data_IF_757667602493
#
_entry.id   IF_757667602493
#
_cell.length_a   1.000
_cell.length_b   1.000
_cell.length_c   1.000
_cell.angle_alpha   90.00
_cell.angle_beta   90.00
_cell.angle_gamma   90.00
#
_symmetry.space_group_name_H-M   'P 1'
#
loop_
_entity.id
_entity.type
_entity.pdbx_description
1 polymer ?
#
# COMPACT_ATOMS: atom_id res chain seq x y z
N UNK A 1 -4.48 4.93 20.33
CA UNK A 1 -3.92 4.84 20.22
C UNK A 1 -3.49 5.07 19.15
N UNK A 2 -3.36 5.00 18.99
CA UNK A 2 -3.11 5.55 17.69
C UNK A 2 -2.90 5.35 16.99
N UNK A 3 -3.06 5.96 16.79
CA UNK A 3 -3.12 5.62 15.67
C UNK A 3 -2.33 5.24 14.73
N UNK A 4 -1.43 4.88 14.52
CA UNK A 4 -0.53 4.56 12.95
C UNK A 4 -1.93 4.12 11.96
N UNK A 5 -2.77 4.04 12.42
CA UNK A 5 -4.29 3.27 11.42
C UNK A 5 -4.43 4.99 10.63
N UNK A 6 -4.07 5.93 11.50
CA UNK A 6 -4.55 7.22 10.97
C UNK A 6 -4.49 7.63 9.88
N UNK A 7 -3.26 7.21 9.07
CA UNK A 7 -2.83 7.28 8.01
C UNK A 7 -3.67 6.90 6.47
N UNK A 8 -4.80 5.57 6.75
CA UNK A 8 -5.83 4.96 6.08
C UNK A 8 -6.66 5.23 7.06
N UNK A 9 -7.50 6.52 5.32
CA UNK A 9 -8.71 7.00 5.53
C UNK A 9 -9.81 6.17 4.87
N UNK A 10 -11.00 6.68 5.26
CA UNK A 10 -12.04 5.77 4.87
C UNK A 10 -11.96 6.45 3.43
N UNK A 11 -12.63 5.29 2.64
CA UNK A 11 -12.45 5.36 1.08
C UNK A 11 -13.17 7.01 0.86
N UNK A 12 -13.04 7.43 -0.22
CA UNK A 12 -13.27 8.77 -0.44
C UNK A 12 -13.56 8.69 -2.80
N UNK A 13 -14.68 8.96 -2.28
CA UNK A 13 -15.10 9.53 -3.74
C UNK A 13 -14.68 10.20 -4.85
N UNK A 14 -13.51 9.65 -5.31
CA UNK A 14 -12.84 10.89 -6.55
C UNK A 14 -13.21 10.75 -7.85
N UNK A 15 -13.29 11.95 -8.80
CA UNK A 15 -13.62 11.60 -10.28
C UNK A 15 -12.87 10.87 -10.74
N UNK A 16 -13.59 9.48 -11.08
CA UNK A 16 -13.13 8.55 -11.91
C UNK A 16 -11.81 8.94 -13.15
N UNK A 17 -12.19 10.38 -13.50
CA UNK A 17 -10.84 11.02 -14.56
C UNK A 17 -9.78 11.25 -14.07
N UNK A 18 -9.63 11.17 -12.61
CA UNK A 18 -8.47 11.24 -12.16
C UNK A 18 -7.33 9.90 -12.33
N UNK A 19 -8.30 9.40 -12.35
CA UNK A 19 -7.44 7.52 -12.11
C UNK A 19 -7.76 6.78 -13.37
N UNK A 20 -7.27 7.11 -14.50
CA UNK A 20 -6.88 6.46 -16.06
C UNK A 20 -5.70 5.65 -15.86
N UNK A 21 -6.08 4.56 -16.34
CA UNK A 21 -5.25 4.05 -17.10
C UNK A 21 -4.25 4.31 -18.28
N UNK A 22 -3.28 3.70 -18.65
CA UNK A 22 -2.76 4.54 -20.27
C UNK A 22 -3.42 4.37 -21.05
N UNK A 23 -4.24 3.37 -21.36
CA UNK A 23 -5.21 3.01 -22.32
C UNK A 23 -6.47 3.95 -22.18
N UNK A 24 -6.55 4.88 -21.31
CA UNK A 24 -7.68 6.12 -21.00
C UNK A 24 -9.13 5.31 -20.50
N UNK A 25 -8.69 4.01 -19.57
CA UNK A 25 -10.05 3.40 -19.28
C UNK A 25 -9.58 3.87 -17.38
N UNK A 26 -10.75 4.52 -16.86
CA UNK A 26 -10.73 4.60 -15.67
C UNK A 26 -10.96 3.88 -14.28
N UNK A 27 -10.25 3.93 -13.29
CA UNK A 27 -10.11 2.32 -12.13
C UNK A 27 -11.39 1.85 -11.96
N UNK A 28 -11.42 1.08 -11.94
CA UNK A 28 -12.73 0.50 -11.23
C UNK A 28 -12.68 0.76 -9.83
N UNK A 29 -13.85 0.40 -8.81
CA UNK A 29 -14.33 0.44 -7.84
C UNK A 29 -14.15 2.21 -6.58
N UNK A 30 -13.87 1.99 -5.64
CA UNK A 30 -13.85 2.65 -4.92
C UNK A 30 -11.55 2.71 -4.71
N UNK A 31 -11.77 4.34 -4.17
CA UNK A 31 -10.10 4.67 -4.22
C UNK A 31 -10.34 5.38 -2.93
N UNK A 32 -9.27 4.62 -2.22
CA UNK A 32 -8.89 5.13 -0.70
C UNK A 32 -7.64 5.41 -0.87
N UNK A 33 -7.67 6.41 0.34
CA UNK A 33 -6.01 6.84 -0.16
C UNK A 33 -5.43 7.15 1.26
N UNK A 34 -4.21 7.69 1.75
CA UNK A 34 -3.26 7.11 2.64
C UNK A 34 -2.21 7.83 2.22
N UNK A 35 -1.49 8.79 3.22
CA UNK A 35 -0.09 8.88 3.12
C UNK A 35 0.94 8.56 3.60
N UNK A 36 2.25 8.50 2.66
CA UNK A 36 3.20 7.70 2.89
C UNK A 36 4.13 8.38 4.03
N UNK A 37 4.59 7.29 4.90
CA UNK A 37 4.64 7.51 6.65
C UNK A 37 6.78 7.45 6.77
N UNK A 38 7.18 7.39 5.10
CA UNK A 38 8.54 6.68 5.78
C UNK A 38 9.09 6.86 4.06
N UNK A 39 10.71 6.31 4.30
CA UNK A 39 11.52 6.22 2.86
C UNK A 39 11.68 4.98 2.93
N UNK A 40 11.07 4.00 2.64
CA UNK A 40 11.39 2.92 2.62
C UNK A 40 11.24 2.45 1.18
N UNK A 41 10.49 3.30 0.68
CA UNK A 41 9.67 3.28 -1.22
C UNK A 41 10.44 4.03 -2.11
N UNK A 42 11.26 4.64 -1.27
CA UNK A 42 12.38 5.93 -2.35
C UNK A 42 13.17 4.58 -3.31
N UNK A 43 13.62 5.05 -4.79
CA UNK A 43 12.84 6.21 -5.23
C UNK A 43 11.45 6.34 -5.70
N UNK A 44 10.72 5.31 -5.58
CA UNK A 44 9.48 4.59 -6.41
C UNK A 44 8.63 5.91 -5.29
N UNK A 45 8.45 5.28 -4.00
CA UNK A 45 7.19 6.43 -3.11
C UNK A 45 7.54 7.92 -2.72
N UNK A 46 8.00 8.80 -2.34
CA UNK A 46 8.67 9.92 -1.14
C UNK A 46 8.08 9.80 -0.82
N UNK A 47 8.91 10.02 0.69
CA UNK A 47 7.76 10.36 2.18
C UNK A 47 6.52 11.52 1.96
N UNK A 48 5.87 11.63 2.31
CA UNK A 48 4.31 12.54 2.64
C UNK A 48 3.94 12.17 1.38
N UNK A 49 3.76 11.74 0.00
CA UNK A 49 3.43 11.54 -1.37
C UNK A 49 1.99 10.74 -0.60
N UNK A 50 0.89 11.41 -1.47
CA UNK A 50 -0.55 10.98 -0.83
C UNK A 50 -0.33 9.22 -2.31
N UNK A 51 -0.78 8.70 -1.24
CA UNK A 51 -0.76 7.44 -2.19
C UNK A 51 -2.77 7.04 -2.43
N UNK A 52 -3.13 6.88 -3.44
CA UNK A 52 -4.36 6.10 -3.65
C UNK A 52 -3.63 4.34 -4.11
N UNK A 53 -5.15 3.53 -3.67
CA UNK A 53 -5.13 2.35 -3.38
C UNK A 53 -6.36 1.63 -3.73
N UNK A 54 -6.39 0.85 -4.61
CA UNK A 54 -7.98 0.04 -4.81
C UNK A 54 -8.05 -1.13 -4.10
N UNK A 55 -9.58 -1.27 -3.69
CA UNK A 55 -9.73 -2.46 -2.60
C UNK A 55 -8.66 -3.82 -3.84
N UNK A 56 -8.43 -4.85 -3.14
CA UNK A 56 -8.36 -5.97 -4.20
C UNK A 56 -8.40 -7.59 -3.46
N UNK A 57 -9.55 -6.69 -2.78
CA UNK A 57 -10.28 -8.19 -2.20
C UNK A 57 -9.27 -8.61 -1.22
N UNK A 58 -8.57 -8.09 -0.62
CA UNK A 58 -8.24 -8.67 0.88
C UNK A 58 -6.46 -9.37 0.30
N UNK A 59 -5.99 -10.12 -1.04
CA UNK A 59 -5.46 -10.67 -1.23
C UNK A 59 -4.65 -10.08 -2.26
N UNK A 60 -3.01 -10.23 -2.04
CA UNK A 60 -2.00 -10.32 -3.07
C UNK A 60 -1.87 -11.33 -4.07
N UNK A 61 -2.43 -11.40 -5.07
CA UNK A 61 -2.67 -12.23 -6.50
C UNK A 61 -1.66 -11.75 -7.34
N UNK A 62 -0.93 -10.80 -7.90
CA UNK A 62 0.04 -10.92 -8.63
C UNK A 62 0.98 -9.91 -8.07
N UNK A 63 2.15 -9.49 -8.26
CA UNK A 63 3.30 -8.31 -8.08
C UNK A 63 2.76 -7.11 -8.01
N UNK A 64 3.14 -6.39 -7.01
CA UNK A 64 2.63 -5.20 -7.50
C UNK A 64 2.61 -4.16 -5.88
N UNK A 65 2.63 -3.18 -5.28
CA UNK A 65 2.49 -2.17 -4.73
C UNK A 65 1.31 -2.27 -3.52
N UNK A 66 1.52 -2.61 -2.19
CA UNK A 66 0.00 -2.76 -1.46
C UNK A 66 0.28 -1.85 -0.41
N UNK A 67 -0.76 -1.46 0.15
CA UNK A 67 -1.22 -1.14 1.27
C UNK A 67 -1.70 -2.09 2.53
N UNK A 68 -1.24 -2.59 3.49
CA UNK A 68 -1.10 -3.40 4.28
C UNK A 68 -0.78 -2.89 5.96
N UNK A 69 -1.41 -3.64 6.43
CA UNK A 69 -1.51 -3.87 8.24
C UNK A 69 -0.76 -5.27 8.77
N UNK A 70 0.47 -4.80 9.47
CA UNK A 70 0.50 -6.18 10.07
C UNK A 70 0.77 -5.27 12.09
N UNK A 71 0.58 -6.66 12.74
CA UNK A 71 0.82 -6.24 14.71
C UNK A 71 2.64 -6.00 14.84
N UNK A 72 3.10 -5.20 15.42
CA UNK A 72 4.60 -4.80 15.24
C UNK A 72 4.15 -4.71 16.86
N UNK A 73 5.08 -5.77 17.51
CA UNK A 73 4.41 -5.62 19.02
C UNK A 73 3.71 -5.63 19.60
N UNK A 74 2.30 -6.41 18.94
CA UNK A 74 1.01 -6.16 19.86
C UNK A 74 0.59 -4.82 18.74
N UNK A 75 0.86 -4.48 17.98
CA UNK A 75 0.36 -3.23 17.93
C UNK A 75 -0.07 -3.27 16.12
N UNK A 76 -1.22 -2.84 15.43
CA UNK A 76 -1.01 -2.39 13.93
C UNK A 76 -0.84 -1.71 13.47
N UNK A 77 0.55 -2.30 12.30
CA UNK A 77 1.04 -0.95 11.88
C UNK A 77 0.76 -1.07 10.47
N UNK A 78 0.97 0.50 9.78
CA UNK A 78 0.85 0.41 8.22
C UNK A 78 1.69 0.17 6.96
N UNK A 79 1.70 -0.39 6.39
CA UNK A 79 2.88 -0.68 5.37
C UNK A 79 2.44 -0.45 3.92
N UNK A 80 3.27 -0.18 3.48
CA UNK A 80 3.10 0.28 2.30
C UNK A 80 4.73 -0.32 1.35
N UNK A 81 4.35 -1.43 0.70
CA UNK A 81 5.39 -2.37 0.08
C UNK A 81 5.06 -2.79 -1.21
N UNK A 82 6.07 -3.37 -1.90
CA UNK A 82 6.32 -3.89 -2.71
C UNK A 82 6.19 -5.59 -2.69
N UNK A 83 4.58 -6.20 -2.83
CA UNK A 83 4.97 -7.79 -2.60
C UNK A 83 4.53 -8.41 -3.73
N UNK A 84 5.34 -9.44 -3.86
CA UNK A 84 5.62 -10.55 -4.87
C UNK A 84 4.87 -12.10 -4.16
N UNK A 85 3.92 -12.71 -4.88
CA UNK A 85 3.28 -13.58 -4.12
C UNK A 85 4.01 -14.86 -4.93
N UNK A 86 4.36 -15.97 -4.21
CA UNK A 86 4.74 -17.11 -4.38
C UNK A 86 4.00 -18.34 -4.53
N UNK A 87 4.76 -19.47 -5.01
CA UNK A 87 3.59 -20.67 -5.73
C UNK A 87 3.19 -21.11 -4.07
N UNK A 88 3.76 -21.21 -3.56
CA UNK A 88 3.81 -21.89 -2.03
C UNK A 88 2.76 -20.96 -0.93
N UNK A 89 2.26 -19.85 -1.53
CA UNK A 89 1.14 -19.06 -0.62
C UNK A 89 2.29 -18.18 -0.12
N UNK A 90 3.52 -17.87 -0.16
CA UNK A 90 4.29 -16.93 1.00
C UNK A 90 4.14 -15.78 0.11
N UNK A 91 4.69 -14.62 0.56
CA UNK A 91 4.86 -13.14 -0.08
C UNK A 91 6.24 -12.80 0.20
N UNK A 92 6.59 -12.14 -0.60
CA UNK A 92 8.52 -11.48 -0.70
C UNK A 92 7.83 -10.07 -0.62
N UNK A 93 7.95 -9.27 0.46
CA UNK A 93 8.06 -8.16 1.09
C UNK A 93 9.56 -7.08 0.41
N UNK A 94 9.49 -6.40 -0.01
CA UNK A 94 10.38 -5.90 -0.79
C UNK A 94 10.37 -4.08 -0.90
N UNK A 95 11.40 -3.45 -0.16
CA UNK A 95 11.12 -1.94 0.01
C UNK A 95 12.13 -1.50 -1.35
N UNK A 96 11.64 -0.86 -1.93
CA UNK A 96 12.43 -0.26 -2.77
C UNK A 96 13.59 0.54 -2.53
N UNK A 97 14.09 0.92 -1.00
CA UNK A 97 14.67 1.62 -1.06
C UNK A 97 15.68 0.20 0.12
N UNK A 98 17.11 0.12 -0.93
CA UNK A 98 17.51 -0.67 -0.97
C UNK A 98 18.34 -0.57 0.60
N UNK A 99 18.59 0.23 1.25
CA UNK A 99 18.90 0.43 3.57
C UNK A 99 17.58 -0.48 3.70
N UNK A 100 16.63 -0.88 3.36
CA UNK A 100 15.88 -1.70 4.27
C UNK A 100 15.92 -3.22 3.78
N UNK A 101 15.77 -4.35 4.22
CA UNK A 101 15.60 -5.40 3.92
C UNK A 101 14.66 -6.16 3.16
N UNK A 102 14.50 -6.85 2.83
CA UNK A 102 13.59 -7.50 1.69
C UNK A 102 13.48 -8.77 2.58
N UNK A 103 12.38 -9.61 2.77
CA UNK A 103 11.85 -10.65 3.93
C UNK A 103 10.89 -11.15 3.19
N UNK A 104 10.65 -12.41 3.82
CA UNK A 104 9.03 -13.34 3.18
C UNK A 104 8.42 -13.57 4.50
N UNK A 105 7.28 -13.43 4.28
CA UNK A 105 6.19 -14.47 5.03
C UNK A 105 5.85 -15.37 4.85
N UNK A 106 5.96 -16.90 5.40
CA UNK A 106 5.13 -17.64 4.93
C UNK A 106 3.54 -17.64 5.67
N UNK A 107 2.83 -18.77 4.98
CA UNK A 107 1.33 -18.77 5.32
C UNK A 107 1.14 -18.52 6.85
N UNK A 108 1.66 -18.88 7.48
CA UNK A 108 1.59 -18.93 9.33
C UNK A 108 1.74 -17.10 9.54
N UNK A 109 2.93 -16.97 9.43
CA UNK A 109 3.38 -15.89 9.46
C UNK A 109 2.43 -14.22 8.87
N UNK A 110 1.71 -14.23 8.01
CA UNK A 110 0.52 -13.72 7.62
C UNK A 110 -0.73 -13.85 8.13
N UNK A 111 -0.88 -14.42 9.52
CA UNK A 111 -2.26 -14.40 10.07
C UNK A 111 -2.42 -13.23 10.65
N UNK A 112 -1.76 -12.42 11.15
CA UNK A 112 -2.18 -11.01 11.54
C UNK A 112 -2.50 -9.94 10.38
N UNK A 113 -1.98 -10.33 9.00
CA UNK A 113 -1.71 -9.28 7.90
C UNK A 113 -3.43 -9.19 7.13
N UNK A 114 -3.39 -7.80 6.96
CA UNK A 114 -4.69 -7.60 6.47
C UNK A 114 -4.09 -6.20 5.67
N UNK A 115 -4.72 -6.99 4.24
CA UNK A 115 -4.55 -6.30 3.03
C UNK A 115 -5.74 -5.25 2.45
N UNK A 116 -5.02 -4.03 2.48
CA UNK A 116 -6.04 -3.40 2.62
C UNK A 116 -6.28 -2.48 0.71
N UNK A 117 -5.58 -2.71 0.01
CA UNK A 117 -5.86 -2.51 -1.34
C UNK A 117 -4.54 -2.50 -1.85
N UNK A 118 -4.41 -2.48 -3.20
CA UNK A 118 -3.28 -2.23 -4.15
C UNK A 118 -2.84 -0.70 -4.49
N UNK A 119 -1.60 -0.12 -4.11
CA UNK A 119 -1.37 1.23 -5.12
C UNK A 119 -1.11 1.20 -6.51
N UNK A 120 -2.12 2.22 -6.62
CA UNK A 120 -2.59 2.47 -8.13
C UNK A 120 -1.96 3.98 -8.60
N UNK A 121 -1.46 4.56 -7.97
CA UNK A 121 -0.99 6.25 -8.30
C UNK A 121 -0.71 6.83 -6.73
N UNK A 122 0.44 7.50 -6.90
CA UNK A 122 1.20 8.42 -5.90
C UNK A 122 0.79 9.94 -6.45
N UNK A 123 0.95 11.04 -5.34
CA UNK A 123 1.07 12.65 -6.08
C UNK A 123 1.90 13.11 -4.92
N UNK A 124 2.60 13.92 -5.39
CA UNK A 124 3.30 14.87 -4.22
C UNK A 124 1.94 15.85 -3.90
N UNK A 125 2.05 16.18 -2.67
CA UNK A 125 0.78 16.85 -2.21
C UNK A 125 1.81 18.74 -2.15
N UNK A 126 1.24 19.54 -2.88
CA UNK A 126 1.44 20.84 -2.36
C UNK A 126 1.05 21.30 -1.28
N UNK A 127 1.85 22.12 -0.46
CA UNK A 127 0.76 22.60 0.40
C UNK A 127 0.67 23.99 0.91
N UNK A 128 -0.39 25.11 0.91
CA UNK A 128 -0.44 26.06 1.18
C UNK A 128 -0.79 26.43 2.44
N UNK A 129 0.17 26.80 3.23
CA UNK A 129 -0.02 27.17 4.56
C UNK A 129 0.40 28.75 4.88
#
# INVERSE_FOLDING_TARGET
>A
MHNLLNPINKPVAYPRELFVDEKGKCTPGEIMTCQMGGDSMQPTIQPCELIAFADCGGKVSEPGIYVFTRDVFGRPCVFVKRVEPMPDGSLVIISDNHHYETFTLDVDEQSDMQVHGRVIASMTMRRFV
#
